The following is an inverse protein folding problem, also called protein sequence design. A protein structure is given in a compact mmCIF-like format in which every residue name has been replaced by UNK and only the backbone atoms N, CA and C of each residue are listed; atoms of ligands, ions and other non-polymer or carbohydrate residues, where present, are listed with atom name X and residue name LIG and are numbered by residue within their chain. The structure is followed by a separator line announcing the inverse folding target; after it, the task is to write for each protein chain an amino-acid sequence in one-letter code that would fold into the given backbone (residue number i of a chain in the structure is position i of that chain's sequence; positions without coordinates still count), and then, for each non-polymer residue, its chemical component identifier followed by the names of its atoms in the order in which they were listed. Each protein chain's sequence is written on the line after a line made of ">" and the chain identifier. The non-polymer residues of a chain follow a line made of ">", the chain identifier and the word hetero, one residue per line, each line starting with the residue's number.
data_IF_138366881025
#
_entry.id   IF_138366881025
#
_cell.length_a   1.000
_cell.length_b   1.000
_cell.length_c   1.000
_cell.angle_alpha   90.00
_cell.angle_beta   90.00
_cell.angle_gamma   90.00
#
_symmetry.space_group_name_H-M   'P 1'
#
loop_
_entity.id
_entity.type
_entity.pdbx_description
1 polymer ?
#
# COMPACT_ATOMS: atom_id res chain seq x y z
N UNK A 1 7.39 19.86 2.71
CA UNK A 1 8.11 18.50 3.06
C UNK A 1 7.33 17.90 4.07
N UNK A 2 6.43 16.51 3.43
CA UNK A 2 5.65 16.02 4.10
C UNK A 2 6.23 14.75 4.67
N UNK A 3 6.79 14.74 6.15
CA UNK A 3 7.02 13.67 6.52
C UNK A 3 6.26 12.26 6.90
N UNK A 4 6.50 11.51 6.12
CA UNK A 4 5.58 10.27 5.78
C UNK A 4 6.02 9.36 6.74
N UNK A 5 5.89 9.36 8.05
CA UNK A 5 6.69 8.83 9.09
C UNK A 5 5.24 7.13 9.09
N UNK A 6 6.03 5.96 8.34
CA UNK A 6 5.79 4.83 8.45
C UNK A 6 5.37 4.35 9.90
N UNK A 7 4.58 4.00 10.37
CA UNK A 7 4.24 3.72 11.53
C UNK A 7 3.13 1.97 11.79
N UNK A 8 4.23 0.98 12.57
CA UNK A 8 3.45 -0.04 12.55
C UNK A 8 2.90 -0.16 14.00
N UNK A 9 1.73 -0.53 13.64
CA UNK A 9 0.39 -0.50 14.95
C UNK A 9 0.68 -1.85 15.96
N UNK A 10 1.48 -2.62 15.34
CA UNK A 10 1.77 -3.75 16.59
C UNK A 10 2.75 -4.23 17.57
N UNK A 11 3.97 -3.15 17.33
CA UNK A 11 4.17 -3.25 18.71
C UNK A 11 4.37 -2.36 19.38
N UNK A 12 4.81 -2.42 20.86
CA UNK A 12 5.03 -1.30 22.16
C UNK A 12 6.22 -0.48 22.06
N UNK A 13 7.35 -0.74 21.11
CA UNK A 13 8.68 -0.25 20.95
C UNK A 13 8.07 0.42 19.53
N UNK A 14 7.61 1.68 18.94
CA UNK A 14 7.14 2.41 17.66
C UNK A 14 8.84 3.31 17.49
N UNK A 15 9.69 2.33 17.37
CA UNK A 15 11.11 3.18 16.64
C UNK A 15 10.19 3.18 14.92
N UNK A 16 10.16 4.63 14.77
CA UNK A 16 9.85 5.48 13.28
C UNK A 16 11.38 5.27 12.89
N UNK A 17 11.15 4.77 11.62
CA UNK A 17 12.33 4.89 10.22
C UNK A 17 11.80 5.58 9.48
N UNK A 18 12.86 6.92 8.89
CA UNK A 18 12.87 7.32 7.64
C UNK A 18 13.12 6.71 6.60
N UNK A 19 12.66 6.91 5.59
CA UNK A 19 13.08 5.97 4.07
C UNK A 19 14.58 5.92 3.85
N UNK A 20 15.31 6.85 4.12
CA UNK A 20 16.61 6.89 4.76
C UNK A 20 17.47 5.62 5.49
N UNK A 21 16.51 5.84 6.90
CA UNK A 21 17.34 4.94 7.81
C UNK A 21 16.73 3.21 7.39
N UNK A 22 15.31 2.73 6.77
CA UNK A 22 15.29 1.96 6.22
C UNK A 22 16.28 1.45 4.97
N UNK A 23 16.69 1.87 4.02
CA UNK A 23 17.58 1.72 2.90
C UNK A 23 18.83 1.19 3.53
N UNK A 24 19.55 1.70 5.39
CA UNK A 24 20.76 1.43 5.27
C UNK A 24 20.29 -0.42 6.31
N UNK A 25 19.08 -0.91 6.72
CA UNK A 25 18.98 -2.44 6.80
C UNK A 25 19.23 -3.02 6.20
N UNK A 26 19.62 -4.39 6.68
CA UNK A 26 19.49 -5.77 5.89
C UNK A 26 17.83 -6.14 4.71
N UNK A 27 17.89 -6.61 3.87
CA UNK A 27 16.95 -7.31 3.16
C UNK A 27 15.75 -7.39 4.39
N UNK A 28 16.06 -8.35 5.44
CA UNK A 28 15.10 -9.70 5.99
C UNK A 28 14.84 -8.27 7.00
N UNK A 29 15.47 -7.50 7.36
CA UNK A 29 14.96 -6.25 8.86
C UNK A 29 13.63 -5.21 7.89
N UNK A 30 14.10 -4.70 6.69
CA UNK A 30 13.34 -4.01 5.87
C UNK A 30 12.18 -4.79 5.87
N UNK A 31 12.14 -6.46 5.44
CA UNK A 31 10.86 -7.32 5.18
C UNK A 31 10.02 -7.41 6.59
N UNK A 32 10.37 -7.39 7.69
CA UNK A 32 10.03 -7.50 8.77
C UNK A 32 9.29 -6.64 9.38
N UNK A 33 9.13 -4.86 9.25
CA UNK A 33 9.17 -3.67 9.33
C UNK A 33 8.18 -3.37 8.17
N UNK A 34 8.37 -3.77 6.84
CA UNK A 34 7.11 -3.52 6.06
C UNK A 34 6.08 -3.97 5.88
N UNK A 35 6.60 -4.92 5.78
CA UNK A 35 5.13 -6.22 5.57
C UNK A 35 4.12 -6.05 5.99
N UNK A 36 3.86 -5.73 7.54
CA UNK A 36 2.20 -5.32 8.49
C UNK A 36 1.92 -4.36 8.00
N UNK A 37 2.83 -3.48 7.19
CA UNK A 37 2.41 -1.94 6.41
C UNK A 37 1.71 -2.57 4.88
N UNK A 38 3.10 -3.26 4.38
CA UNK A 38 2.21 -3.54 3.02
C UNK A 38 1.05 -4.56 3.18
N UNK A 39 0.72 -5.48 4.26
CA UNK A 39 -0.83 -6.11 4.40
C UNK A 39 -2.06 -5.00 4.20
N UNK A 40 -1.51 -4.09 5.31
CA UNK A 40 -2.59 -3.33 5.72
C UNK A 40 -3.00 -2.63 4.35
N UNK A 41 -1.80 -2.12 3.67
CA UNK A 41 -2.06 -1.32 2.40
C UNK A 41 -2.91 -2.01 1.11
N UNK A 42 -2.35 -3.52 0.85
CA UNK A 42 -3.29 -4.18 0.60
C UNK A 42 -4.32 -4.39 0.65
N UNK A 43 -5.09 -4.40 1.97
CA UNK A 43 -6.10 -4.86 2.64
C UNK A 43 -6.97 -3.72 2.21
N UNK A 44 -6.73 -2.30 2.33
CA UNK A 44 -7.40 -1.03 2.18
C UNK A 44 -7.48 -1.07 0.51
N UNK A 45 -6.72 -1.06 -0.36
CA UNK A 45 -6.77 -1.05 -1.86
C UNK A 45 -7.98 -2.16 -2.17
N UNK A 46 -7.36 -3.25 -1.68
CA UNK A 46 -8.75 -4.05 -2.04
C UNK A 46 -10.25 -4.32 -1.52
N UNK A 47 -10.53 -3.22 -0.46
CA UNK A 47 -11.68 -2.93 0.21
C UNK A 47 -11.81 -1.68 -1.04
N UNK A 48 -11.20 -0.60 -1.42
CA UNK A 48 -11.34 0.24 -2.02
C UNK A 48 -12.23 0.53 -2.74
N UNK A 49 -13.34 1.10 -2.43
CA UNK A 49 -14.76 1.18 -4.31
C UNK A 49 -14.29 1.65 -5.19
N UNK A 50 -13.23 2.63 -5.00
CA UNK A 50 -13.13 3.04 -6.31
C UNK A 50 -12.43 2.61 -7.10
N UNK A 51 -11.46 1.91 -6.49
CA UNK A 51 -10.57 0.54 -7.33
C UNK A 51 -11.41 -0.26 -8.12
N UNK A 52 -12.80 -0.86 -7.76
CA UNK A 52 -13.87 -1.50 -8.26
C UNK A 52 -14.65 -0.58 -9.48
N UNK A 53 -14.74 0.66 -9.33
CA UNK A 53 -15.55 1.83 -10.36
C UNK A 53 -14.62 1.53 -11.67
N UNK A 54 -13.15 1.75 -11.80
CA UNK A 54 -13.17 1.03 -13.17
C UNK A 54 -12.95 -0.85 -14.11
N UNK A 55 -13.61 -1.30 -12.66
CA UNK A 55 -13.63 -2.90 -13.17
C UNK A 55 -14.96 -3.22 -13.63
N UNK A 56 -16.01 -1.97 -13.66
CA UNK A 56 -17.71 -1.95 -13.50
C UNK A 56 -17.98 -1.02 -14.84
N UNK A 57 -16.89 -0.36 -15.14
CA UNK A 57 -16.92 0.28 -16.74
C UNK A 57 -16.02 -0.58 -17.74
N UNK A 58 -16.66 -1.95 -17.75
CA UNK A 58 -16.81 -2.61 -19.03
C UNK A 58 -17.01 -1.69 -20.13
N UNK A 59 -16.65 -0.99 -21.15
CA UNK A 59 -16.52 -0.31 -22.05
C UNK A 59 -18.13 0.11 -22.21
N UNK A 60 -18.49 1.21 -22.03
CA UNK A 60 -19.83 2.00 -22.95
C UNK A 60 -19.06 1.68 -24.54
N UNK A 61 -19.53 0.50 -25.19
CA UNK A 61 -19.97 0.72 -26.30
C UNK A 61 -18.77 0.94 -27.51
N UNK A 62 -18.80 -0.13 -28.13
CA UNK A 62 -18.47 -0.61 -29.31
C UNK A 62 -19.17 -1.14 -29.78
N UNK A 63 -20.45 -0.39 -29.92
CA UNK A 63 -22.00 -1.86 -30.91
C UNK A 63 -21.03 -1.58 -32.10
N UNK A 64 -20.13 -2.98 -32.73
CA UNK A 64 -20.24 -2.30 -34.09
C UNK A 64 -21.70 -3.11 -34.56
N UNK A 65 -22.39 -2.00 -34.84
CA UNK A 65 -23.49 -1.65 -35.47
C UNK A 65 -23.03 -2.06 -37.23
N UNK A 66 -22.74 -3.31 -37.90
CA UNK A 66 -22.69 -3.70 -39.21
C UNK A 66 -23.05 -4.62 -39.55
#
# INVERSE_FOLDING_TARGET
>A
MINTAIVDKNQNNKKTYSIKELVKLSLEERAKILSPIINQIAEDINNDPEFYLFSHLDGEGIENDD
#
